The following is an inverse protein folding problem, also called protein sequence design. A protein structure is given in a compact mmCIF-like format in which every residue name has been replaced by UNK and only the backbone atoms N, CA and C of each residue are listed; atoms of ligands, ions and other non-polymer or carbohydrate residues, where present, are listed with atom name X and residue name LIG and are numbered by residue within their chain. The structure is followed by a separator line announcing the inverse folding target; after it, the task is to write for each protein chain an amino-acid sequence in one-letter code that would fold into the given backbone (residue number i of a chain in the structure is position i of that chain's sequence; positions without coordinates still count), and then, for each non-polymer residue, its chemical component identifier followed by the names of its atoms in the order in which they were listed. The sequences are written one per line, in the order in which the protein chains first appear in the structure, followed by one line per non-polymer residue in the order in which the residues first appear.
data_IF_545011707870
#
_entry.id   IF_545011707870
#
_cell.length_a   1.000
_cell.length_b   1.000
_cell.length_c   1.000
_cell.angle_alpha   90.00
_cell.angle_beta   90.00
_cell.angle_gamma   90.00
#
_symmetry.space_group_name_H-M   'P 1'
#
loop_
_entity.id
_entity.type
_entity.pdbx_description
1 polymer ?
#
# COMPACT_ATOMS: atom_id res chain seq x y z
N UNK A 1 -2.63 12.42 -15.91
CA UNK A 1 -2.07 11.36 -15.00
C UNK A 1 -1.44 12.11 -13.94
N UNK A 2 -2.16 12.15 -12.62
CA UNK A 2 -1.42 12.71 -11.41
C UNK A 2 -1.16 12.22 -10.08
N UNK A 3 -0.25 12.47 -9.49
CA UNK A 3 0.44 11.78 -8.77
C UNK A 3 0.75 12.75 -7.52
N UNK A 4 0.51 12.21 -6.06
CA UNK A 4 1.18 12.94 -4.95
C UNK A 4 1.76 11.84 -4.34
N UNK A 5 3.36 11.81 -3.65
CA UNK A 5 4.47 10.55 -3.76
C UNK A 5 5.18 11.54 -2.11
N UNK A 6 4.99 10.32 -1.17
CA UNK A 6 5.11 10.70 -0.04
C UNK A 6 5.82 9.87 0.91
N UNK A 7 7.56 10.00 0.81
CA UNK A 7 8.78 8.80 0.95
C UNK A 7 8.91 9.38 2.22
N UNK A 8 8.54 8.75 3.28
CA UNK A 8 9.21 8.85 4.66
C UNK A 8 10.29 7.61 5.26
N UNK A 9 11.62 7.98 4.98
CA UNK A 9 12.49 6.73 5.26
C UNK A 9 12.14 5.96 6.64
N UNK A 10 12.25 4.93 7.18
CA UNK A 10 11.80 4.21 8.27
C UNK A 10 10.62 3.55 8.68
N UNK A 11 10.00 4.43 7.93
CA UNK A 11 8.54 4.13 7.97
C UNK A 11 7.59 3.95 6.74
N UNK A 12 8.31 4.00 5.52
CA UNK A 12 7.62 3.68 4.60
C UNK A 12 6.75 4.69 3.31
N UNK A 13 6.09 4.40 2.34
CA UNK A 13 5.35 5.10 1.72
C UNK A 13 3.76 5.80 1.24
N UNK A 14 3.55 6.46 1.17
CA UNK A 14 2.09 6.56 0.69
C UNK A 14 1.96 7.39 -0.33
N UNK A 15 0.89 7.26 -1.18
CA UNK A 15 0.83 8.11 -2.67
C UNK A 15 -0.82 7.90 -2.91
N UNK A 16 -1.13 9.02 -3.45
CA UNK A 16 -2.40 9.58 -4.08
C UNK A 16 -1.98 9.41 -5.72
N UNK A 17 -3.28 8.89 -6.32
CA UNK A 17 -2.98 8.65 -7.61
C UNK A 17 -4.41 8.79 -8.04
N UNK A 18 -4.60 9.52 -9.37
CA UNK A 18 -5.54 10.07 -10.06
C UNK A 18 -5.29 9.74 -11.45
N UNK A 19 -6.17 8.68 -12.26
CA UNK A 19 -5.60 8.52 -13.97
C UNK A 19 -7.25 9.23 -14.40
N UNK A 20 -7.47 9.18 -16.23
CA UNK A 20 -8.43 9.33 -16.60
C UNK A 20 -8.28 8.46 -17.79
N UNK A 21 -7.66 7.20 -17.27
CA UNK A 21 -7.67 6.63 -18.53
C UNK A 21 -7.32 5.50 -17.88
N UNK A 22 -7.48 4.29 -18.09
CA UNK A 22 -7.24 3.05 -17.95
C UNK A 22 -6.03 2.69 -18.10
N UNK A 23 -5.13 1.89 -17.20
CA UNK A 23 -3.92 1.97 -16.94
C UNK A 23 -3.80 0.23 -16.62
N UNK A 24 -2.69 -0.42 -17.96
CA UNK A 24 -2.44 -1.94 -17.47
C UNK A 24 -0.80 -1.73 -16.97
N UNK A 25 -0.34 -2.38 -16.08
CA UNK A 25 0.78 -2.64 -15.62
C UNK A 25 1.39 -3.92 -15.81
N UNK A 26 1.78 -4.38 -16.39
CA UNK A 26 1.89 -6.23 -16.59
C UNK A 26 4.02 -6.12 -15.48
N UNK A 27 4.01 -7.60 -14.43
CA UNK A 27 4.33 -8.75 -14.19
C UNK A 27 5.90 -7.37 -13.20
N UNK A 28 4.46 -6.36 -12.47
CA UNK A 28 5.17 -5.29 -11.83
C UNK A 28 5.88 -5.96 -10.28
N UNK A 29 7.10 -6.90 -9.71
CA UNK A 29 7.52 -7.25 -9.13
C UNK A 29 7.29 -6.23 -7.52
N UNK A 30 6.77 -6.53 -6.36
CA UNK A 30 6.54 -5.65 -5.20
C UNK A 30 7.72 -6.42 -3.86
N UNK A 31 8.71 -5.46 -3.72
CA UNK A 31 9.61 -5.69 -3.00
C UNK A 31 9.22 -5.70 -1.41
N UNK A 32 8.15 -4.37 -1.42
CA UNK A 32 7.36 -4.48 -0.08
C UNK A 32 5.36 -4.30 -0.01
N UNK A 33 5.07 -5.06 0.99
CA UNK A 33 3.68 -5.51 1.09
C UNK A 33 3.02 -3.84 0.91
N UNK A 34 1.82 -3.43 0.20
CA UNK A 34 1.08 -2.51 -0.06
C UNK A 34 -0.20 -2.64 -0.01
N UNK A 35 -0.77 -1.12 0.59
CA UNK A 35 -2.31 -1.34 0.76
C UNK A 35 -2.44 -0.51 -0.23
N UNK A 36 -3.50 -0.69 -0.89
CA UNK A 36 -4.34 0.05 -2.17
C UNK A 36 -5.74 0.49 -1.58
N UNK A 37 -6.33 1.40 -1.13
CA UNK A 37 -7.58 2.10 -1.12
C UNK A 37 -7.84 2.51 -2.42
N UNK A 38 -9.26 1.87 -2.91
CA UNK A 38 -9.93 2.66 -4.22
C UNK A 38 -11.06 3.39 -4.09
N UNK A 39 -11.09 4.86 -4.10
CA UNK A 39 -11.96 5.89 -3.92
C UNK A 39 -12.89 5.53 -4.54
N UNK A 40 -12.49 5.68 -6.39
CA UNK A 40 -13.11 5.94 -7.73
C UNK A 40 -12.80 5.05 -8.52
N UNK A 41 -13.39 4.24 -8.84
CA UNK A 41 -13.28 2.83 -10.56
C UNK A 41 -13.00 1.88 -9.96
N UNK A 42 -12.37 0.80 -10.24
CA UNK A 42 -11.61 -0.24 -9.98
C UNK A 42 -10.64 -0.62 -10.27
N UNK A 43 -9.48 -1.70 -8.93
CA UNK A 43 -8.33 -2.32 -9.17
C UNK A 43 -8.30 -3.56 -9.64
N UNK A 44 -7.86 -4.09 -10.46
CA UNK A 44 -7.81 -5.72 -11.06
C UNK A 44 -6.35 -6.48 -10.26
N UNK A 45 -6.22 -6.86 -9.68
CA UNK A 45 -4.22 -7.30 -9.35
C UNK A 45 -4.76 -8.96 -9.84
N UNK A 46 -3.79 -9.37 -10.61
CA UNK A 46 -3.50 -10.75 -11.14
C UNK A 46 -2.36 -11.54 -11.08
N UNK A 47 -2.56 -12.77 -10.28
CA UNK A 47 -1.05 -12.93 -9.97
C UNK A 47 -1.09 -14.90 -10.28
N UNK A 48 -0.28 -15.52 -10.95
CA UNK A 48 -0.36 -16.92 -11.25
C UNK A 48 -1.52 -17.15 -12.41
N UNK A 49 -2.68 -18.13 -11.47
CA UNK A 49 -3.88 -18.19 -12.16
C UNK A 49 -4.99 -18.02 -11.64
N UNK A 50 -4.69 -16.78 -10.26
CA UNK A 50 -6.10 -16.12 -9.83
C UNK A 50 -6.18 -14.88 -10.24
N UNK A 51 -7.28 -14.30 -9.43
CA UNK A 51 -7.25 -12.48 -9.65
C UNK A 51 -8.43 -12.27 -8.50
N UNK A 52 -7.96 -10.79 -8.34
CA UNK A 52 -8.68 -10.07 -7.63
C UNK A 52 -9.49 -8.59 -8.27
N UNK A 53 -10.81 -8.59 -8.01
CA UNK A 53 -11.29 -6.61 -8.10
C UNK A 53 -11.49 -5.74 -6.35
N UNK A 54 -10.87 -4.81 -6.68
CA UNK A 54 -11.25 -4.33 -5.74
C UNK A 54 -12.00 -2.92 -6.16
N UNK A 55 -13.26 -2.90 -5.53
CA UNK A 55 -14.38 -1.63 -6.43
C UNK A 55 -14.18 -0.27 -5.51
N UNK A 56 -14.75 0.35 -5.84
CA UNK A 56 -14.69 1.75 -4.91
C UNK A 56 -15.36 2.10 -3.51
N UNK A 57 -14.69 2.20 -2.51
CA UNK A 57 -14.55 1.77 -1.42
C UNK A 57 -13.97 0.63 -0.42
N UNK A 58 -13.13 -0.33 -1.23
CA UNK A 58 -13.04 -1.48 -0.57
C UNK A 58 -11.32 -1.20 -0.74
N UNK A 59 -10.30 -1.77 -0.04
CA UNK A 59 -8.95 -1.96 0.06
C UNK A 59 -8.75 -3.37 -0.49
N UNK A 60 -7.41 -3.14 -1.03
CA UNK A 60 -6.65 -4.16 -1.65
C UNK A 60 -5.72 -4.35 -1.12
N UNK A 61 -5.09 -5.46 -0.59
CA UNK A 61 -3.22 -5.50 -0.09
C UNK A 61 -2.57 -6.69 -1.24
N UNK A 62 -1.39 -6.30 -1.57
CA UNK A 62 -0.60 -7.28 -2.29
C UNK A 62 0.73 -7.24 -1.41
N UNK A 63 0.83 -8.77 -1.13
CA UNK A 63 2.05 -9.17 -0.82
C UNK A 63 3.50 -8.93 -1.44
N UNK A 64 4.85 -8.24 -0.23
CA UNK A 64 5.78 -8.39 -1.07
C UNK A 64 6.15 -10.17 -1.54
N UNK A 65 7.32 -9.73 -2.19
CA UNK A 65 7.65 -11.22 -2.94
C UNK A 65 7.18 -11.71 -3.92
N UNK A 66 5.67 -10.84 -4.51
CA UNK A 66 5.03 -10.96 -5.23
C UNK A 66 5.07 -10.20 -6.70
N UNK A 67 4.93 -11.06 -8.08
CA UNK A 67 5.12 -10.68 -9.13
C UNK A 67 3.81 -10.58 -9.90
N UNK A 68 3.11 -9.80 -10.06
CA UNK A 68 1.75 -9.14 -10.54
C UNK A 68 1.51 -8.60 -11.93
N UNK A 69 0.30 -8.43 -12.31
CA UNK A 69 -0.63 -7.64 -13.13
C UNK A 69 -1.41 -6.39 -12.36
N UNK A 70 -1.60 -5.30 -12.89
CA UNK A 70 -2.32 -4.36 -12.26
C UNK A 70 -3.00 -3.97 -13.01
N UNK A 71 -4.25 -3.74 -13.17
CA UNK A 71 -5.19 -3.03 -14.24
C UNK A 71 -6.35 -2.08 -13.61
N UNK A 72 -6.33 -0.76 -14.05
CA UNK A 72 -6.89 0.04 -13.14
C UNK A 72 -8.07 0.40 -14.44
N UNK A 73 -8.98 0.49 -13.93
CA UNK A 73 -10.27 1.15 -14.20
C UNK A 73 -11.06 2.21 -13.96
N UNK A 74 -11.09 3.25 -14.89
CA UNK A 74 -11.85 4.21 -14.02
C UNK A 74 -13.21 4.00 -14.01
N UNK A 75 -14.30 4.97 -13.32
CA UNK A 75 -15.54 5.04 -13.09
C UNK A 75 -16.25 5.59 -13.99
N UNK A 76 -17.73 5.75 -14.10
CA UNK A 76 -18.50 6.08 -15.27
C UNK A 76 -18.07 7.53 -15.39
N UNK A 77 -18.00 8.46 -14.77
CA UNK A 77 -17.29 9.72 -14.54
C UNK A 77 -15.60 10.33 -15.15
N UNK A 78 -15.38 8.68 -15.71
CA UNK A 78 -14.11 8.86 -16.51
C UNK A 78 -12.70 8.85 -15.35
N UNK A 79 -12.96 9.00 -14.12
CA UNK A 79 -11.73 9.14 -13.17
C UNK A 79 -11.59 7.98 -12.73
N UNK A 80 -10.50 7.35 -12.49
CA UNK A 80 -10.13 6.25 -11.06
C UNK A 80 -9.00 7.08 -10.06
N UNK A 81 -9.69 6.67 -8.89
CA UNK A 81 -8.75 7.08 -7.82
C UNK A 81 -7.89 6.20 -7.11
N UNK A 82 -6.83 6.13 -6.61
CA UNK A 82 -6.36 5.15 -5.27
C UNK A 82 -5.64 5.79 -4.80
N UNK A 83 -5.52 5.34 -3.55
CA UNK A 83 -4.72 5.66 -2.06
C UNK A 83 -3.70 4.48 -1.51
N UNK A 84 -2.35 4.45 -1.82
CA UNK A 84 -1.21 3.70 -1.72
C UNK A 84 -0.96 3.90 -0.51
N UNK A 85 -0.29 3.19 0.45
CA UNK A 85 0.68 2.91 1.60
C UNK A 85 1.46 1.65 1.70
N UNK A 86 2.37 2.05 1.63
CA UNK A 86 3.75 0.74 1.88
C UNK A 86 4.39 1.33 3.35
N UNK A 87 4.36 -0.30 3.40
CA UNK A 87 4.95 0.44 5.11
C UNK A 87 6.19 -0.57 5.31
N UNK A 88 7.64 0.50 5.63
CA UNK A 88 8.59 -0.36 6.24
C UNK A 88 8.67 -0.94 6.70
N UNK A 89 9.01 -2.84 6.47
CA UNK A 89 8.81 -3.69 7.38
C UNK A 89 9.50 -3.54 9.19
N UNK A 90 10.33 -3.22 8.88
CA UNK A 90 10.77 -2.63 10.17
C UNK A 90 10.34 -1.94 11.17
N UNK A 91 9.48 -0.98 10.85
CA UNK A 91 8.31 -0.98 11.63
C UNK A 91 7.79 -1.30 12.78
N UNK A 92 7.54 -3.12 11.96
CA UNK A 92 6.59 -4.02 12.74
C UNK A 92 7.72 -4.81 13.26
N UNK A 93 8.62 -4.92 12.78
CA UNK A 93 9.55 -6.28 13.21
C UNK A 93 9.96 -5.97 15.14
N UNK A 94 9.68 -4.60 15.30
CA UNK A 94 9.87 -4.82 16.69
C UNK A 94 8.88 -5.37 17.54
N UNK A 95 7.80 -5.07 17.06
CA UNK A 95 6.24 -5.40 17.55
C UNK A 95 6.19 -7.34 17.41
N UNK A 96 6.86 -7.54 16.70
CA UNK A 96 6.89 -9.43 16.52
C UNK A 96 7.95 -9.88 17.30
N UNK A 97 8.79 -9.21 17.94
CA UNK A 97 9.80 -9.44 18.76
C UNK A 97 9.05 -9.29 20.10
N UNK A 98 8.14 -8.45 20.79
CA UNK A 98 7.39 -8.24 22.01
C UNK A 98 6.28 -9.02 21.61
N UNK A 99 6.11 -9.96 21.53
CA UNK A 99 5.34 -11.12 21.86
C UNK A 99 5.41 -11.36 23.25
N UNK A 100 5.30 -10.57 24.46
CA UNK A 100 4.51 -10.73 25.52
C UNK A 100 3.25 -11.07 25.60
N UNK A 101 2.34 -12.21 26.25
CA UNK A 101 1.20 -12.44 25.91
C UNK A 101 0.45 -11.60 26.61
N UNK A 102 0.70 -10.53 27.00
CA UNK A 102 0.04 -9.95 27.73
C UNK A 102 -0.91 -8.29 26.86
N UNK A 103 -1.72 -8.24 26.61
CA UNK A 103 -2.85 -7.75 25.85
C UNK A 103 -1.65 -6.04 25.60
N UNK A 104 -1.92 -5.66 24.20
CA UNK A 104 -0.85 -4.56 23.75
C UNK A 104 -1.46 -2.95 25.10
N UNK A 105 -0.45 -3.13 25.43
CA UNK A 105 -0.62 -1.95 26.45
C UNK A 105 -1.39 -0.66 25.90
N UNK A 106 -2.18 -0.18 26.55
CA UNK A 106 -3.47 0.36 26.06
C UNK A 106 -2.84 1.81 25.29
N UNK A 107 -2.34 2.10 23.83
CA UNK A 107 -1.87 3.54 23.24
C UNK A 107 -3.47 4.15 23.63
N UNK A 108 -2.84 5.96 23.84
CA UNK A 108 -4.14 6.67 23.88
C UNK A 108 -4.57 6.98 22.10
N UNK A 109 -4.72 5.97 21.58
CA UNK A 109 -5.46 5.84 20.16
C UNK A 109 -4.47 6.94 19.05
N UNK A 110 -3.62 7.78 19.31
CA UNK A 110 -2.71 8.37 18.38
C UNK A 110 -1.29 8.39 18.98
N UNK A 111 -0.50 7.48 17.91
CA UNK A 111 0.64 7.93 18.49
C UNK A 111 2.01 8.30 17.62
N UNK A 112 2.24 9.66 17.59
CA UNK A 112 3.30 10.06 16.35
C UNK A 112 4.77 9.72 16.41
N UNK A 113 4.83 8.90 15.19
CA UNK A 113 6.26 8.14 14.82
C UNK A 113 7.26 9.35 14.83
N UNK A 114 7.90 9.94 15.60
CA UNK A 114 8.68 10.68 15.50
C UNK A 114 10.06 9.85 14.79
N UNK A 115 10.35 10.23 13.10
CA UNK A 115 11.55 9.65 12.37
C UNK A 115 12.42 8.99 12.88
N UNK A 116 11.79 7.47 11.91
CA UNK A 116 12.84 6.71 12.66
C UNK A 116 14.32 7.04 12.36
N UNK A 117 15.44 7.08 13.02
CA UNK A 117 16.55 7.58 12.67
C UNK A 117 17.29 7.04 11.85
N UNK A 118 17.58 7.31 10.34
CA UNK A 118 18.26 6.70 9.67
C UNK A 118 19.83 6.46 10.53
N UNK A 119 20.21 4.84 9.96
CA UNK A 119 21.16 4.00 9.80
C UNK A 119 20.73 3.05 8.87
N UNK A 120 20.80 3.12 7.32
CA UNK A 120 22.09 2.11 7.10
C UNK A 120 22.96 2.88 5.57
N UNK A 121 23.72 3.68 5.62
CA UNK A 121 24.40 3.48 4.50
C UNK A 121 25.68 2.72 5.10
N UNK A 122 26.20 1.72 4.21
CA UNK A 122 27.21 1.13 4.11
C UNK A 122 26.76 -0.26 2.78
#
# INVERSE_FOLDING_TARGET
MARTINLNPGIGASAHLIQHSGLVLTSLYFEYTHLYLIPQGQTRVRWQQADVVAHAGQLLIVNSSQTVDILNTAADNGTFSCQLLIYDPLLFSTLFCAVDPSPPAPFSGVLALSTLSKRIFT
#
